data_IF_977650458170
#
_entry.id   IF_977650458170
#
_cell.length_a   1.000
_cell.length_b   1.000
_cell.length_c   1.000
_cell.angle_alpha   90.00
_cell.angle_beta   90.00
_cell.angle_gamma   90.00
#
_symmetry.space_group_name_H-M   'P 1'
#
loop_
_entity.id
_entity.type
_entity.pdbx_description
1 polymer ?
#
# COMPACT_ATOMS: atom_id res chain seq x y z
N UNK A 1 -24.45 -18.42 5.70
CA UNK A 1 -23.55 -18.73 4.64
C UNK A 1 -22.21 -18.43 5.33
N UNK A 2 -21.42 -19.53 5.58
CA UNK A 2 -20.18 -19.54 5.61
C UNK A 2 -19.17 -19.11 4.55
N UNK A 3 -18.37 -18.25 4.42
CA UNK A 3 -17.76 -18.01 3.21
C UNK A 3 -16.79 -19.16 3.32
N UNK A 4 -16.23 -19.89 1.98
CA UNK A 4 -14.93 -20.68 1.89
C UNK A 4 -13.78 -20.35 2.68
N UNK A 5 -13.15 -21.52 3.45
CA UNK A 5 -12.03 -20.85 4.32
C UNK A 5 -11.30 -20.36 3.93
N UNK A 6 -10.54 -19.82 2.83
CA UNK A 6 -9.39 -19.66 2.00
C UNK A 6 -10.04 -17.82 1.90
N UNK A 7 -11.10 -17.71 1.60
CA UNK A 7 -12.10 -16.17 1.72
C UNK A 7 -12.08 -15.44 3.08
N UNK A 8 -12.15 -16.45 4.22
CA UNK A 8 -11.87 -16.19 6.05
C UNK A 8 -10.59 -15.21 5.91
N UNK A 9 -9.58 -16.38 5.57
CA UNK A 9 -8.43 -15.96 6.57
C UNK A 9 -7.78 -14.83 5.42
N UNK A 10 -8.12 -14.48 3.89
CA UNK A 10 -7.90 -13.35 3.22
C UNK A 10 -8.43 -12.58 3.74
N UNK A 11 -9.39 -12.42 4.20
CA UNK A 11 -10.90 -11.01 4.66
C UNK A 11 -10.20 -10.48 5.99
N UNK A 12 -9.71 -11.99 7.18
CA UNK A 12 -9.04 -11.80 8.55
C UNK A 12 -7.23 -10.70 7.96
N UNK A 13 -7.02 -11.41 7.05
CA UNK A 13 -5.59 -10.95 7.03
C UNK A 13 -5.60 -9.37 6.28
N UNK A 14 -6.78 -8.78 5.98
CA UNK A 14 -6.91 -7.17 5.31
C UNK A 14 -7.36 -6.51 6.06
N UNK A 15 -8.19 -7.36 7.00
CA UNK A 15 -8.41 -6.28 8.08
C UNK A 15 -7.27 -6.18 9.59
N UNK A 16 -6.54 -7.05 9.84
CA UNK A 16 -5.51 -6.98 10.60
C UNK A 16 -4.29 -6.17 9.72
N UNK A 17 -4.19 -6.29 8.31
CA UNK A 17 -3.39 -5.21 7.93
C UNK A 17 -3.98 -3.55 7.97
N UNK A 18 -5.38 -3.58 7.70
CA UNK A 18 -5.91 -2.18 7.71
C UNK A 18 -6.02 -1.87 9.73
N UNK A 19 -6.03 -2.45 10.25
CA UNK A 19 -5.70 -1.66 11.49
C UNK A 19 -4.50 -1.53 12.03
N UNK A 20 -3.22 -2.41 11.83
CA UNK A 20 -2.27 -1.94 11.81
C UNK A 20 -1.39 -0.73 11.14
N UNK A 21 -2.05 -0.47 9.91
CA UNK A 21 -1.78 0.81 9.08
C UNK A 21 -2.88 2.11 9.89
N UNK A 22 -3.59 1.64 10.02
CA UNK A 22 -4.68 3.06 11.18
C UNK A 22 -3.57 2.99 12.52
N UNK A 23 -3.37 2.29 13.31
CA UNK A 23 -2.43 2.28 14.49
C UNK A 23 -1.20 3.43 14.33
N UNK A 24 -0.40 2.80 12.83
CA UNK A 24 0.95 3.51 13.14
C UNK A 24 0.98 4.66 12.50
N UNK A 25 0.12 5.51 12.17
CA UNK A 25 -0.44 7.20 11.47
C UNK A 25 0.21 7.55 10.31
N UNK A 26 0.28 6.30 9.59
CA UNK A 26 1.05 6.57 8.18
C UNK A 26 -0.41 6.41 6.99
N UNK A 27 -1.41 6.16 7.58
CA UNK A 27 -2.73 5.54 6.91
C UNK A 27 -3.49 6.95 6.49
N UNK A 28 -4.01 7.45 5.82
CA UNK A 28 -4.64 8.34 5.31
C UNK A 28 -6.40 8.56 4.74
N UNK A 29 -6.42 7.24 4.77
CA UNK A 29 -7.50 7.25 4.40
C UNK A 29 -7.86 7.20 2.91
N UNK A 30 -9.48 7.60 2.56
CA UNK A 30 -9.99 8.40 1.36
C UNK A 30 -9.27 9.80 0.75
N UNK A 31 -7.95 9.69 1.24
CA UNK A 31 -7.15 10.68 0.77
C UNK A 31 -6.83 10.72 -0.63
N UNK A 32 -6.88 11.47 -1.53
CA UNK A 32 -6.85 11.19 -3.25
C UNK A 32 -5.65 11.28 -3.74
N UNK A 33 -5.39 11.16 -5.03
CA UNK A 33 -3.91 11.31 -5.40
C UNK A 33 -3.28 12.67 -5.77
N UNK A 34 -4.15 13.27 -5.52
CA UNK A 34 -3.95 14.82 -6.18
C UNK A 34 -3.71 15.96 -4.28
N UNK A 35 -4.74 15.45 -3.21
CA UNK A 35 -4.11 16.22 -2.07
C UNK A 35 -3.15 15.23 -1.73
N UNK A 36 -2.72 13.65 -1.74
CA UNK A 36 -1.71 13.44 -1.68
C UNK A 36 -0.05 13.82 -2.12
N UNK A 37 -0.45 14.33 -3.44
CA UNK A 37 0.52 14.75 -4.32
C UNK A 37 0.52 16.66 -3.54
N UNK A 38 -0.01 17.14 -2.87
CA UNK A 38 -0.37 18.55 -2.60
C UNK A 38 -0.07 18.65 -1.16
N UNK A 39 0.02 17.50 -0.37
CA UNK A 39 0.66 17.16 0.71
C UNK A 39 2.51 16.99 1.17
N UNK A 40 2.72 16.12 0.37
CA UNK A 40 4.16 15.67 -0.04
C UNK A 40 5.00 16.92 -1.18
N UNK A 41 4.66 17.54 -1.06
CA UNK A 41 5.44 18.25 -2.31
C UNK A 41 6.12 19.36 -1.44
N UNK A 42 5.83 20.07 -0.18
CA UNK A 42 6.87 20.46 0.55
C UNK A 42 7.63 19.48 1.54
N UNK A 43 6.75 17.95 1.36
CA UNK A 43 7.67 16.82 2.55
C UNK A 43 9.13 17.21 2.05
N UNK A 44 9.63 15.95 3.10
CA UNK A 44 11.19 15.77 2.84
C UNK A 44 11.13 14.79 1.83
N UNK A 45 12.36 14.35 1.38
CA UNK A 45 12.65 13.20 0.07
C UNK A 45 12.26 11.85 1.11
N UNK A 46 11.52 11.02 0.60
CA UNK A 46 11.81 9.63 1.78
C UNK A 46 10.03 9.93 2.50
N UNK A 47 9.90 11.09 2.89
CA UNK A 47 8.06 10.98 3.42
C UNK A 47 7.33 10.60 2.84
N UNK A 48 6.30 9.71 3.18
CA UNK A 48 5.16 9.32 2.73
C UNK A 48 3.95 9.19 3.18
N UNK A 49 2.95 9.01 2.32
CA UNK A 49 1.68 8.32 3.25
C UNK A 49 0.83 6.72 2.09
N UNK A 50 0.09 6.32 3.53
CA UNK A 50 -0.37 4.90 2.87
C UNK A 50 -1.94 5.95 2.77
N UNK A 51 -2.20 5.74 1.46
CA UNK A 51 -4.09 5.92 1.28
C UNK A 51 -4.70 5.26 0.22
N UNK A 52 -5.63 4.99 0.30
CA UNK A 52 -6.61 4.03 -0.46
C UNK A 52 -6.70 4.46 -2.17
N UNK A 53 -6.43 3.22 -3.01
CA UNK A 53 -6.42 3.83 -4.05
C UNK A 53 -7.69 3.83 -4.76
N UNK A 54 -7.28 5.11 -5.69
CA UNK A 54 -8.69 5.40 -6.76
C UNK A 54 -8.77 4.56 -7.76
N UNK A 55 -8.03 3.17 -7.64
CA UNK A 55 -8.45 2.38 -8.90
C UNK A 55 -8.92 1.02 -8.40
N UNK A 56 -9.86 0.84 -8.96
CA UNK A 56 -11.21 -0.41 -7.86
C UNK A 56 -10.22 -1.49 -8.13
N UNK A 57 -9.16 -1.68 -8.92
CA UNK A 57 -8.23 -2.87 -8.90
C UNK A 57 -7.54 -3.07 -7.78
N UNK A 58 -7.36 -2.29 -7.31
CA UNK A 58 -6.57 -1.83 -5.44
C UNK A 58 -6.99 -1.42 -4.62
N UNK A 59 -6.09 -2.11 -3.24
CA UNK A 59 -6.52 -1.52 -2.21
C UNK A 59 -5.97 -0.10 -1.55
N UNK A 60 -5.00 -0.13 -1.78
CA UNK A 60 -3.84 0.43 -1.24
C UNK A 60 -2.96 1.22 -2.25
N UNK A 61 -2.34 2.64 -1.96
CA UNK A 61 -1.76 3.05 -2.66
C UNK A 61 -0.52 3.76 -1.87
N UNK A 62 0.64 3.57 -1.86
CA UNK A 62 2.06 4.32 -1.46
C UNK A 62 1.97 6.10 -2.66
N UNK A 63 2.20 6.44 -1.85
CA UNK A 63 3.05 8.07 -1.93
C UNK A 63 3.67 8.39 -1.12
N UNK A 64 4.83 8.84 -1.91
CA UNK A 64 5.82 9.28 -1.43
C UNK A 64 6.40 10.07 -2.08
N UNK A 65 7.53 11.52 -1.42
CA UNK A 65 8.42 12.57 -2.24
C UNK A 65 9.48 12.07 -2.33
N UNK A 66 9.33 12.48 -3.88
CA UNK A 66 11.11 11.67 -4.12
C UNK A 66 12.03 13.08 -4.91
N UNK A 67 13.00 12.88 -5.02
CA UNK A 67 13.82 14.11 -5.73
C UNK A 67 13.20 14.64 -6.73
N UNK A 68 12.37 13.24 -7.66
CA UNK A 68 11.47 14.40 -9.06
C UNK A 68 10.03 14.94 -8.32
N UNK A 69 10.08 15.02 -7.27
CA UNK A 69 8.58 15.43 -6.57
C UNK A 69 7.84 14.09 -5.74
N UNK A 70 6.43 14.31 -5.72
CA UNK A 70 5.84 13.62 -5.27
C UNK A 70 5.44 12.45 -6.19
N UNK A 71 5.40 10.98 -5.84
CA UNK A 71 4.88 9.90 -7.02
C UNK A 71 3.82 9.11 -6.06
N UNK A 72 3.39 8.13 -6.63
CA UNK A 72 2.33 6.89 -6.06
C UNK A 72 2.29 5.78 -6.68
N UNK A 73 2.67 4.81 -6.23
CA UNK A 73 2.32 3.43 -6.52
C UNK A 73 1.64 2.75 -5.68
N UNK A 74 0.91 1.89 -6.22
CA UNK A 74 -0.72 0.86 -6.25
C UNK A 74 0.31 0.03 -5.55
N UNK A 75 -0.89 -1.05 -4.66
CA UNK A 75 -0.28 -2.32 -4.00
C UNK A 75 -1.44 -3.28 -4.05
N UNK A 76 -0.01 -4.16 -4.89
CA UNK A 76 -0.99 -5.38 -5.36
C UNK A 76 -1.05 -6.33 -4.04
N UNK A 77 -2.46 -6.69 -3.77
CA UNK A 77 -2.74 -7.78 -2.52
C UNK A 77 -3.09 -9.52 -3.66
N UNK A 78 -2.18 -10.36 -3.53
CA UNK A 78 -2.95 -11.63 -4.38
C UNK A 78 -2.01 -12.76 -3.07
N UNK A 79 -3.30 -13.80 -3.46
CA UNK A 79 -2.69 -15.34 -2.37
C UNK A 79 -1.94 -14.95 -0.65
N UNK A 80 -3.11 -13.69 -0.60
CA UNK A 80 -2.46 -13.50 0.55
C UNK A 80 -1.20 -12.22 0.98
N UNK A 81 -0.71 -12.06 -0.13
CA UNK A 81 0.35 -11.06 0.14
C UNK A 81 0.29 -9.95 -0.91
N UNK A 82 0.88 -8.66 -0.01
CA UNK A 82 1.50 -7.62 -0.74
C UNK A 82 2.60 -7.43 -1.61
N UNK A 83 2.19 -6.37 -2.86
CA UNK A 83 3.67 -6.11 -3.56
C UNK A 83 4.05 -4.49 -3.92
N UNK A 84 4.50 -3.89 -4.38
CA UNK A 84 4.33 -2.88 -5.20
C UNK A 84 3.68 -3.16 -6.69
N UNK A 85 3.25 -2.55 -7.41
CA UNK A 85 2.41 -2.20 -8.82
C UNK A 85 3.74 -2.20 -9.54
N UNK A 86 4.56 -3.05 -10.52
CA UNK A 86 5.05 -3.62 -11.88
C UNK A 86 4.47 -3.59 -12.78
N UNK A 87 5.66 -3.60 -13.68
CA UNK A 87 5.40 -4.67 -15.02
C UNK A 87 5.36 -6.01 -14.79
N UNK A 88 4.27 -6.77 -15.46
CA UNK A 88 4.05 -7.89 -15.40
C UNK A 88 5.48 -9.07 -15.31
N UNK A 89 6.36 -9.17 -16.37
CA UNK A 89 7.73 -9.40 -15.95
C UNK A 89 8.22 -9.52 -14.86
N UNK A 90 8.03 -8.51 -14.53
CA UNK A 90 9.29 -8.54 -13.05
C UNK A 90 8.59 -8.59 -11.70
N UNK A 91 7.15 -9.22 -11.90
CA UNK A 91 6.20 -9.32 -10.88
C UNK A 91 6.50 -10.78 -10.38
N UNK A 92 7.66 -11.29 -10.87
CA UNK A 92 7.80 -12.69 -10.31
C UNK A 92 9.10 -12.22 -9.08
N UNK A 93 9.79 -11.20 -9.31
CA UNK A 93 10.97 -11.43 -8.91
C UNK A 93 11.08 -9.60 -7.83
N UNK A 94 9.63 -9.20 -7.42
CA UNK A 94 9.40 -8.23 -6.79
C UNK A 94 9.22 -9.29 -5.28
N UNK A 95 9.59 -8.95 -4.77
CA UNK A 95 9.28 -8.61 -3.02
C UNK A 95 8.39 -8.86 -2.41
N UNK A 96 7.63 -9.75 -1.73
CA UNK A 96 6.31 -10.42 -1.16
C UNK A 96 6.25 -10.20 0.20
N UNK A 97 4.89 -9.21 0.62
CA UNK A 97 4.74 -9.16 1.94
C UNK A 97 3.29 -9.68 3.09
N UNK A 98 3.28 -9.71 4.08
CA UNK A 98 2.05 -10.02 4.81
C UNK A 98 1.08 -9.13 5.22
N UNK A 99 1.62 -7.98 5.19
CA UNK A 99 1.02 -6.76 5.27
C UNK A 99 1.68 -5.71 4.79
N UNK A 100 0.97 -4.28 4.75
CA UNK A 100 1.67 -3.44 4.17
C UNK A 100 2.85 -2.31 4.99
N UNK A 101 2.55 -2.47 6.22
CA UNK A 101 4.03 -2.60 7.26
C UNK A 101 5.43 -3.12 6.85
N UNK A 102 4.96 -4.28 6.92
CA UNK A 102 6.40 -5.07 6.49
C UNK A 102 7.16 -4.73 5.12
N UNK A 103 5.84 -4.34 4.24
CA UNK A 103 6.17 -3.79 2.66
C UNK A 103 7.00 -2.21 2.65
N UNK A 104 6.48 -1.39 3.41
CA UNK A 104 7.22 -0.19 3.96
C UNK A 104 8.30 -0.45 4.70
N UNK A 105 8.39 -0.98 5.31
CA UNK A 105 9.73 -1.14 6.46
C UNK A 105 11.05 -1.68 5.74
N UNK A 106 10.60 -2.43 4.44
CA UNK A 106 11.12 -2.89 3.72
C UNK A 106 12.50 -2.23 2.91
N UNK A 107 11.59 -1.40 2.16
CA UNK A 107 12.00 -0.03 1.53
C UNK A 107 12.43 0.85 1.78
N UNK A 108 12.02 0.87 3.30
CA UNK A 108 12.45 2.78 4.02
C UNK A 108 14.27 2.27 4.75
N UNK A 109 15.16 1.14 4.30
CA UNK A 109 16.55 0.54 4.61
C UNK A 109 17.49 1.42 3.58
#
# INVERSE_FOLDING_TARGET
PVLPPQCNDELRRLADTLRVLRLSGWYYGNLDWQGARNLLKEARVGEFVIRDSGDRNFIFSLSVQTERGPTSVRLHYEQGYFRLDCDRPLARYMPRFRCVIELVLHYMR
#
